data_IF_268643488529
#
_entry.id   IF_268643488529
#
_cell.length_a   1.000
_cell.length_b   1.000
_cell.length_c   1.000
_cell.angle_alpha   90.00
_cell.angle_beta   90.00
_cell.angle_gamma   90.00
#
_symmetry.space_group_name_H-M   'P 1'
#
loop_
_entity.id
_entity.type
_entity.pdbx_description
1 polymer ?
#
# COMPACT_ATOMS: atom_id res chain seq x y z
N UNK A 1 -0.71 -5.56 -14.21
CA UNK A 1 0.01 -5.02 -15.01
C UNK A 1 1.25 -4.49 -14.32
N UNK A 2 2.38 -4.82 -15.03
CA UNK A 2 3.83 -4.91 -14.34
C UNK A 2 4.33 -3.42 -14.79
N UNK A 3 5.50 -2.97 -14.05
CA UNK A 3 6.11 -1.37 -14.47
C UNK A 3 6.79 -1.71 -15.69
N UNK A 4 7.27 -2.41 -16.29
CA UNK A 4 8.31 -2.78 -17.24
C UNK A 4 7.21 -3.26 -18.73
N UNK A 5 6.01 -2.78 -18.13
CA UNK A 5 4.97 -3.51 -19.45
C UNK A 5 5.04 -2.30 -20.41
N UNK A 6 4.78 -2.53 -21.73
CA UNK A 6 4.33 -1.45 -22.65
C UNK A 6 2.94 -0.81 -22.69
N UNK A 7 2.35 -1.47 -22.31
CA UNK A 7 1.07 -1.04 -21.88
C UNK A 7 1.02 -0.18 -20.43
N UNK A 8 1.94 -0.64 -19.30
CA UNK A 8 2.22 0.70 -18.22
C UNK A 8 2.39 1.95 -19.07
N UNK A 9 3.47 2.10 -19.53
CA UNK A 9 4.64 2.92 -20.29
C UNK A 9 3.72 3.60 -21.28
N UNK A 10 3.05 2.99 -21.92
CA UNK A 10 2.90 4.17 -23.28
C UNK A 10 0.81 4.34 -22.74
N UNK A 11 0.20 3.82 -21.99
CA UNK A 11 -1.10 3.90 -21.67
C UNK A 11 -1.50 3.92 -20.61
N UNK A 12 -1.36 3.31 -19.29
CA UNK A 12 -1.95 3.92 -18.26
C UNK A 12 -1.02 4.92 -17.52
N UNK A 13 0.48 4.94 -17.85
CA UNK A 13 1.34 6.10 -17.06
C UNK A 13 0.65 7.95 -17.54
N UNK A 14 0.79 7.43 -19.44
CA UNK A 14 0.28 8.70 -19.56
C UNK A 14 -1.08 9.06 -19.21
N UNK A 15 -2.34 8.32 -19.42
CA UNK A 15 -3.23 8.64 -18.98
C UNK A 15 -3.55 9.15 -17.71
N UNK A 16 -3.25 7.92 -16.91
CA UNK A 16 -2.83 8.83 -15.38
C UNK A 16 -2.69 10.22 -14.86
N UNK A 17 -1.50 10.35 -15.75
CA UNK A 17 -0.51 11.72 -15.56
C UNK A 17 -1.63 12.65 -16.27
N UNK A 18 -2.41 12.65 -17.59
CA UNK A 18 -2.96 13.48 -17.89
C UNK A 18 -4.32 13.92 -16.93
N UNK A 19 -5.16 12.66 -16.48
CA UNK A 19 -5.79 12.80 -15.52
C UNK A 19 -5.39 13.98 -14.13
N UNK A 20 -4.38 13.59 -13.92
CA UNK A 20 -3.43 14.18 -13.01
C UNK A 20 -3.74 15.54 -13.25
N UNK A 21 -3.13 16.23 -14.28
CA UNK A 21 -2.53 17.45 -14.53
C UNK A 21 -4.53 17.85 -15.12
N UNK A 22 -5.55 17.49 -15.32
CA UNK A 22 -6.28 17.96 -15.61
C UNK A 22 -7.43 18.31 -14.35
N UNK A 23 -6.93 17.54 -13.42
CA UNK A 23 -7.60 17.67 -11.66
C UNK A 23 -6.66 18.88 -11.25
N UNK A 24 -5.77 18.73 -11.30
CA UNK A 24 -4.71 19.73 -10.77
C UNK A 24 -5.02 21.43 -11.40
N UNK A 25 -5.50 21.63 -12.57
CA UNK A 25 -6.26 22.80 -12.71
C UNK A 25 -7.46 23.20 -12.08
N UNK A 26 -8.42 21.93 -12.14
CA UNK A 26 -9.34 22.55 -10.78
C UNK A 26 -9.26 22.60 -9.53
N UNK A 27 -8.16 22.99 -9.35
CA UNK A 27 -7.60 23.13 -7.72
C UNK A 27 -8.42 22.03 -6.69
N UNK A 28 -8.85 21.17 -6.50
CA UNK A 28 -9.75 20.51 -5.78
C UNK A 28 -8.81 19.27 -5.30
N UNK A 29 -7.75 19.23 -4.52
CA UNK A 29 -7.34 18.38 -4.02
C UNK A 29 -7.80 16.40 -3.57
N UNK A 30 -8.75 17.15 -3.20
CA UNK A 30 -10.04 15.52 -2.99
C UNK A 30 -9.82 15.17 -4.37
N UNK A 31 -10.36 15.49 -5.56
CA UNK A 31 -10.56 14.35 -6.87
C UNK A 31 -9.30 14.45 -7.23
N UNK A 32 -8.22 14.72 -6.78
CA UNK A 32 -6.92 14.12 -7.09
C UNK A 32 -6.71 13.10 -5.89
N UNK A 33 -6.88 12.71 -5.04
CA UNK A 33 -6.87 11.88 -4.47
C UNK A 33 -7.59 10.53 -4.55
N UNK A 34 -8.52 11.02 -5.27
CA UNK A 34 -9.96 9.78 -5.55
C UNK A 34 -9.50 9.17 -6.97
N UNK A 35 -8.94 9.89 -7.94
CA UNK A 35 -8.15 9.97 -9.42
C UNK A 35 -7.29 9.32 -8.63
N UNK A 36 -6.28 8.96 -8.25
CA UNK A 36 -4.83 8.35 -7.79
C UNK A 36 -5.18 6.78 -6.91
N UNK A 37 -6.66 7.28 -6.52
CA UNK A 37 -6.78 5.72 -5.69
C UNK A 37 -7.33 5.15 -6.60
N UNK A 38 -8.47 5.77 -7.36
CA UNK A 38 -8.43 4.79 -8.33
C UNK A 38 -8.00 3.78 -9.16
N UNK A 39 -6.97 5.04 -10.27
CA UNK A 39 -5.73 4.49 -10.84
C UNK A 39 -5.06 3.34 -10.22
N UNK A 40 -5.21 3.58 -8.97
CA UNK A 40 -4.06 2.41 -8.22
C UNK A 40 -4.97 1.30 -7.95
N UNK A 41 -6.02 1.28 -7.70
CA UNK A 41 -7.04 0.02 -7.82
C UNK A 41 -7.18 -0.72 -8.81
N UNK A 42 -6.81 0.12 -10.11
CA UNK A 42 -7.03 -0.66 -11.38
C UNK A 42 -5.97 -1.33 -11.65
N UNK A 43 -4.29 -0.61 -11.42
CA UNK A 43 -3.56 -1.17 -11.57
C UNK A 43 -3.20 -2.36 -10.96
N UNK A 44 -3.67 -2.30 -9.63
CA UNK A 44 -3.44 -3.63 -9.10
C UNK A 44 -4.35 -4.84 -9.25
N UNK A 45 -5.66 -4.13 -9.55
CA UNK A 45 -6.52 -5.30 -10.53
C UNK A 45 -5.94 -6.26 -11.38
N UNK A 46 -5.43 -5.17 -12.47
CA UNK A 46 -4.80 -5.77 -13.43
C UNK A 46 -3.86 -7.05 -13.74
N UNK A 47 -3.36 -6.82 -11.98
CA UNK A 47 -2.23 -7.44 -12.08
C UNK A 47 -2.28 -8.71 -10.96
N UNK A 48 -3.35 -8.49 -10.10
CA UNK A 48 -3.77 -9.67 -8.99
C UNK A 48 -5.32 -9.69 -8.35
N UNK A 49 -6.27 -9.39 -9.87
CA UNK A 49 -7.28 -9.34 -9.89
C UNK A 49 -8.09 -10.48 -8.19
N UNK A 50 -8.18 -11.73 -8.88
CA UNK A 50 -8.01 -12.79 -7.35
C UNK A 50 -8.17 -12.71 -6.11
N UNK A 51 -7.39 -11.37 -5.99
CA UNK A 51 -6.41 -11.10 -4.45
C UNK A 51 -7.03 -9.80 -4.15
N UNK A 52 -8.09 -8.66 -5.01
CA UNK A 52 -8.42 -7.33 -4.46
C UNK A 52 -9.67 -7.21 -3.46
N UNK A 53 -9.89 -8.36 -3.22
CA UNK A 53 -10.81 -8.47 -2.21
C UNK A 53 -10.06 -8.44 -0.80
N UNK A 54 -9.19 -9.35 -1.14
CA UNK A 54 -8.25 -9.87 0.38
C UNK A 54 -7.47 -7.95 0.71
N UNK A 55 -6.49 -7.82 -0.99
CA UNK A 55 -6.16 -6.43 -0.17
C UNK A 55 -6.93 -5.49 -0.16
N UNK A 56 -8.19 -4.85 -0.40
CA UNK A 56 -9.00 -4.07 0.02
C UNK A 56 -9.66 -4.70 1.30
N UNK A 57 -9.89 -5.63 2.17
CA UNK A 57 -9.72 -6.21 3.38
C UNK A 57 -8.65 -5.43 4.10
N UNK A 58 -7.75 -6.19 3.85
CA UNK A 58 -6.19 -5.70 4.51
C UNK A 58 -6.33 -3.84 5.09
N UNK A 59 -6.75 -3.13 3.99
CA UNK A 59 -6.59 -2.02 3.69
C UNK A 59 -7.98 -1.00 4.59
N UNK A 60 -8.80 -1.26 4.57
CA UNK A 60 -10.06 -1.46 5.81
C UNK A 60 -9.27 -1.80 7.20
N UNK A 61 -9.00 -2.86 7.41
CA UNK A 61 -8.22 -3.69 8.43
C UNK A 61 -7.54 -2.45 9.19
N UNK A 62 -6.70 -2.31 8.75
CA UNK A 62 -5.44 -1.58 8.99
C UNK A 62 -5.66 -0.14 9.08
N UNK A 63 -6.71 0.49 8.28
CA UNK A 63 -7.45 1.95 8.76
C UNK A 63 -8.06 1.79 9.54
N UNK A 64 -8.60 0.80 10.18
CA UNK A 64 -9.74 0.53 11.44
C UNK A 64 -8.78 0.38 12.61
N UNK A 65 -8.33 -0.39 12.48
CA UNK A 65 -7.13 -0.64 14.02
C UNK A 65 -6.41 0.59 14.14
N UNK A 66 -5.80 1.18 13.16
CA UNK A 66 -4.95 2.61 13.20
C UNK A 66 -6.42 3.91 13.98
N UNK A 67 -7.38 4.21 13.67
CA UNK A 67 -8.21 4.95 14.01
C UNK A 67 -8.97 4.16 15.12
N UNK A 68 -8.92 3.24 15.31
CA UNK A 68 -9.50 2.86 16.78
C UNK A 68 -8.09 3.01 17.86
N UNK A 69 -6.85 2.84 17.46
CA UNK A 69 -5.93 2.68 18.42
C UNK A 69 -5.65 4.17 18.84
N UNK A 70 -6.32 5.41 17.65
CA UNK A 70 -5.67 6.74 17.76
C UNK A 70 -6.96 7.31 19.07
N UNK A 71 -8.37 6.60 18.98
CA UNK A 71 -9.95 6.62 19.57
C UNK A 71 -9.68 6.41 20.96
N UNK A 72 -8.52 5.00 21.31
CA UNK A 72 -8.42 4.35 22.40
C UNK A 72 -6.75 5.02 23.21
N UNK A 73 -6.07 6.11 22.58
CA UNK A 73 -4.97 6.50 23.19
C UNK A 73 -4.78 6.33 24.87
N UNK A 74 -5.65 6.80 25.15
CA UNK A 74 -5.79 6.79 26.97
C UNK A 74 -5.87 5.41 27.68
N UNK A 75 -6.16 4.28 26.49
CA UNK A 75 -6.73 2.97 27.21
C UNK A 75 -5.47 1.80 27.07
N UNK A 76 -4.64 2.13 27.62
CA UNK A 76 -3.17 1.37 26.95
C UNK A 76 -3.35 -0.41 26.94
N UNK A 77 -3.96 -0.92 27.71
CA UNK A 77 -4.70 -2.22 27.05
C UNK A 77 -5.32 -2.63 25.63
N UNK A 78 -6.19 -1.57 25.58
CA UNK A 78 -6.68 -1.89 24.03
C UNK A 78 -5.97 -1.57 23.27
N UNK A 79 -5.17 -0.25 23.17
CA UNK A 79 -4.00 0.51 22.32
C UNK A 79 -3.28 -1.00 21.82
N UNK A 80 -2.55 -1.74 22.84
CA UNK A 80 -2.27 -2.62 22.81
C UNK A 80 -2.31 -4.03 22.12
N UNK A 81 -3.55 -4.04 22.82
CA UNK A 81 -4.21 -5.44 21.73
C UNK A 81 -4.78 -4.95 20.70
N UNK A 82 -4.99 -4.04 20.06
CA UNK A 82 -5.27 -3.51 18.60
C UNK A 82 -3.78 -3.26 18.13
N UNK A 83 -2.93 -2.71 18.43
CA UNK A 83 -1.25 -2.84 17.95
C UNK A 83 -0.67 -4.27 17.66
N UNK A 84 -1.22 -5.46 18.89
CA UNK A 84 -1.20 -7.22 18.20
C UNK A 84 -2.15 -7.32 17.15
N UNK A 85 -3.19 -7.19 17.30
CA UNK A 85 -4.22 -7.47 15.92
C UNK A 85 -3.78 -7.32 14.81
N UNK A 86 -3.38 -5.69 14.64
CA UNK A 86 -2.95 -5.30 13.27
C UNK A 86 -1.34 -5.94 12.83
N UNK A 87 -0.56 -6.26 14.05
CA UNK A 87 0.95 -6.96 13.68
C UNK A 87 0.43 -8.63 12.91
N UNK A 88 -0.28 -9.04 14.34
CA UNK A 88 -0.46 -10.54 13.70
C UNK A 88 -1.35 -10.77 12.51
N UNK A 89 -2.65 -9.77 11.84
CA UNK A 89 -2.65 -9.83 10.37
C UNK A 89 -1.91 -9.50 9.33
N UNK A 90 -0.85 -8.61 9.18
CA UNK A 90 0.05 -7.85 8.33
C UNK A 90 1.10 -9.30 8.36
N UNK A 91 1.76 -9.90 9.68
CA UNK A 91 2.48 -10.84 9.64
C UNK A 91 1.65 -12.67 9.51
N UNK A 92 0.70 -12.51 9.64
CA UNK A 92 0.21 -14.04 8.98
C UNK A 92 -0.37 -14.13 7.81
N UNK A 93 -0.83 -12.69 7.40
CA UNK A 93 -0.84 -12.90 5.69
C UNK A 93 0.52 -13.27 4.86
N UNK A 94 1.55 -12.52 5.40
CA UNK A 94 2.99 -12.89 5.07
C UNK A 94 3.31 -13.92 5.11
N UNK A 95 3.57 -14.62 5.79
CA UNK A 95 3.14 -16.01 6.48
C UNK A 95 2.44 -17.25 5.79
N UNK A 96 1.20 -16.94 5.59
CA UNK A 96 0.77 -17.60 4.63
C UNK A 96 0.59 -17.51 3.54
N UNK A 97 0.84 -16.56 2.59
CA UNK A 97 0.92 -16.29 1.30
C UNK A 97 2.44 -16.55 0.62
N UNK A 98 3.46 -16.16 1.40
CA UNK A 98 4.86 -16.10 1.20
C UNK A 98 5.76 -17.64 1.64
N UNK A 99 5.60 -17.80 2.72
CA UNK A 99 6.77 -18.96 3.84
C UNK A 99 5.65 -20.40 3.96
N UNK A 100 3.86 -20.41 3.59
CA UNK A 100 3.62 -21.58 4.34
C UNK A 100 4.18 -22.81 3.34
N UNK A 101 4.35 -22.94 2.00
CA UNK A 101 5.63 -23.34 1.42
C UNK A 101 6.76 -24.38 2.30
N UNK A 102 7.44 -22.92 2.33
CA UNK A 102 8.42 -23.41 2.63
C UNK A 102 8.92 -23.82 4.19
N UNK A 103 8.07 -23.44 4.67
CA UNK A 103 7.37 -24.08 6.34
C UNK A 103 7.57 -25.68 6.08
N UNK A 104 6.29 -26.13 5.62
CA UNK A 104 5.80 -27.19 4.98
C UNK A 104 6.77 -28.45 4.68
N UNK A 105 8.05 -27.53 3.66
CA UNK A 105 8.60 -28.44 3.35
C UNK A 105 9.85 -28.58 3.99
N UNK A 106 10.26 -28.18 5.54
CA UNK A 106 11.22 -28.23 6.10
C UNK A 106 10.50 -29.05 7.25
N UNK A 107 9.19 -28.98 7.77
CA UNK A 107 8.21 -29.89 8.51
C UNK A 107 8.24 -31.24 7.78
N UNK A 108 8.15 -31.46 6.61
CA UNK A 108 8.50 -32.99 5.73
C UNK A 108 9.94 -33.10 6.29
N UNK A 109 10.86 -32.57 5.75
CA UNK A 109 12.14 -33.02 5.46
C UNK A 109 12.93 -33.37 7.12
N UNK A 110 11.97 -32.40 8.42
CA UNK A 110 13.03 -32.64 9.63
C UNK A 110 12.11 -33.79 10.16
N UNK A 111 10.39 -34.21 10.34
CA UNK A 111 9.72 -34.79 10.89
C UNK A 111 9.68 -36.18 10.21
N UNK A 112 9.65 -36.18 8.46
CA UNK A 112 9.57 -37.62 8.14
C UNK A 112 7.77 -37.03 7.93
N UNK A 113 7.20 -36.52 7.61
CA UNK A 113 5.89 -36.09 7.24
C UNK A 113 5.87 -36.10 6.07
N UNK A 114 4.81 -36.05 5.65
CA UNK A 114 4.31 -35.89 3.64
C UNK A 114 3.11 -35.30 3.45
N UNK A 115 2.69 -33.79 4.25
CA UNK A 115 2.71 -32.93 4.24
C UNK A 115 2.64 -32.31 2.37
N UNK A 116 1.24 -32.54 1.32
CA UNK A 116 1.20 -31.86 0.39
C UNK A 116 1.38 -30.35 0.51
N UNK A 117 2.31 -29.75 -0.25
CA UNK A 117 2.83 -28.69 -1.23
C UNK A 117 1.37 -27.72 -1.40
N UNK A 118 1.03 -26.46 -1.27
CA UNK A 118 -0.31 -25.71 -1.83
C UNK A 118 0.22 -24.78 -2.87
N UNK A 119 -0.56 -24.91 -3.82
CA UNK A 119 -0.38 -24.30 -5.15
C UNK A 119 -0.75 -23.08 -4.49
N UNK A 120 -0.15 -22.40 -3.57
CA UNK A 120 -0.54 -20.96 -3.59
C UNK A 120 0.15 -19.72 -4.68
N UNK A 121 -0.68 -18.98 -5.00
CA UNK A 121 -1.12 -18.07 -6.14
C UNK A 121 -0.69 -16.89 -5.20
N UNK A 122 0.53 -15.70 -5.42
CA UNK A 122 1.03 -14.84 -4.45
C UNK A 122 0.11 -13.62 -5.10
N UNK A 123 -0.22 -12.70 -4.04
CA UNK A 123 -0.88 -11.66 -4.52
C UNK A 123 0.80 -10.73 -5.35
N UNK A 124 0.41 -9.67 -5.88
CA UNK A 124 1.13 -8.54 -6.31
C UNK A 124 1.37 -7.89 -4.82
N UNK A 125 2.81 -7.67 -4.77
CA UNK A 125 3.09 -6.48 -4.05
C UNK A 125 2.97 -6.98 -2.70
N UNK A 126 2.47 -8.09 -2.20
CA UNK A 126 2.24 -8.48 -0.79
C UNK A 126 3.54 -8.23 0.32
N UNK A 127 4.54 -8.42 -0.24
CA UNK A 127 5.45 -7.65 0.85
C UNK A 127 5.59 -6.33 1.11
N UNK A 128 5.85 -5.64 0.06
CA UNK A 128 5.60 -4.15 0.39
C UNK A 128 4.34 -3.76 1.09
N UNK A 129 2.89 -3.90 0.23
CA UNK A 129 1.86 -3.06 0.59
C UNK A 129 1.85 -4.24 2.70
N UNK A 130 2.64 -5.58 2.88
CA UNK A 130 2.30 -5.77 4.50
C UNK A 130 3.53 -4.94 5.23
N UNK A 131 4.67 -4.76 4.60
CA UNK A 131 5.72 -3.71 5.57
C UNK A 131 5.45 -2.55 5.68
N UNK A 132 4.44 -2.21 4.94
CA UNK A 132 4.07 -0.57 4.92
C UNK A 132 2.54 -0.67 5.99
N UNK A 133 1.78 -1.13 6.13
CA UNK A 133 0.76 -1.48 7.08
C UNK A 133 1.76 -2.05 8.28
N UNK A 134 2.31 -2.63 8.55
CA UNK A 134 3.19 -3.27 10.14
C UNK A 134 3.69 -1.39 9.74
N UNK A 135 5.04 -0.99 9.01
CA UNK A 135 5.34 0.40 9.42
C UNK A 135 4.06 1.43 9.80
N UNK A 136 2.74 1.44 9.48
CA UNK A 136 1.34 2.15 9.83
C UNK A 136 1.21 1.88 11.09
N UNK A 137 0.86 0.95 11.05
CA UNK A 137 0.40 0.61 12.96
C UNK A 137 1.21 0.67 13.86
N UNK A 138 2.75 0.49 13.83
CA UNK A 138 3.61 0.79 14.60
C UNK A 138 3.90 2.12 15.30
N UNK A 139 3.67 3.18 13.88
CA UNK A 139 3.84 4.68 13.80
C UNK A 139 2.63 4.89 14.44
N UNK A 140 1.64 4.81 14.55
CA UNK A 140 0.21 4.80 15.17
C UNK A 140 0.56 4.41 17.09
N UNK A 141 1.03 3.60 16.84
CA UNK A 141 1.45 2.51 18.02
C UNK A 141 2.41 3.68 19.37
N UNK A 142 3.11 4.17 18.33
CA UNK A 142 4.46 4.85 18.67
C UNK A 142 3.53 6.59 19.12
N UNK A 143 2.38 6.79 18.43
CA UNK A 143 1.92 7.79 18.82
C UNK A 143 2.51 9.20 17.66
N UNK A 144 3.19 8.87 16.76
CA UNK A 144 4.10 9.76 15.87
C UNK A 144 3.21 10.00 14.69
N UNK A 145 1.57 9.50 14.52
CA UNK A 145 0.86 9.74 13.43
C UNK A 145 -0.35 10.82 13.98
N UNK A 146 -0.18 11.58 14.44
CA UNK A 146 -1.31 12.85 15.05
C UNK A 146 -2.50 12.77 14.32
N UNK A 147 -2.83 12.38 13.38
CA UNK A 147 -3.89 12.41 12.61
C UNK A 147 -4.44 11.59 11.34
N UNK A 148 -5.46 10.69 10.90
CA UNK A 148 -5.71 9.48 10.09
C UNK A 148 -7.20 10.13 8.90
N UNK A 149 -6.65 10.59 8.06
CA UNK A 149 -7.97 10.96 7.30
C UNK A 149 -8.11 9.43 6.49
N UNK A 150 -9.27 9.08 6.24
CA UNK A 150 -9.51 7.82 5.44
C UNK A 150 -8.63 8.24 4.08
N UNK A 151 -9.23 9.07 3.58
CA UNK A 151 -8.62 9.09 2.31
C UNK A 151 -7.67 9.57 1.72
N UNK A 152 -6.63 9.93 2.62
CA UNK A 152 -4.88 9.91 2.68
C UNK A 152 -4.58 8.81 3.22
N UNK A 153 -5.24 8.14 3.74
CA UNK A 153 -4.74 6.51 4.65
C UNK A 153 -5.15 5.49 3.01
N UNK A 154 -6.15 5.81 2.21
CA UNK A 154 -6.32 5.05 1.26
C UNK A 154 -5.64 5.37 0.24
N UNK A 155 -5.27 7.20 -0.45
CA UNK A 155 -4.42 6.83 -1.26
C UNK A 155 -2.77 6.65 -0.88
N UNK A 156 -2.35 6.41 0.85
CA UNK A 156 -1.20 5.92 1.04
C UNK A 156 -1.40 4.10 0.59
N UNK A 157 -2.22 3.74 0.68
CA UNK A 157 -2.26 2.44 0.57
C UNK A 157 -2.55 1.63 -0.34
N UNK A 158 -2.46 2.22 -1.20
CA UNK A 158 -2.94 1.94 -2.33
C UNK A 158 -2.18 2.28 -3.58
N UNK A 159 -1.33 2.85 -3.14
CA UNK A 159 -0.45 4.23 -4.35
C UNK A 159 0.79 3.07 -5.01
N UNK A 160 0.28 3.03 -6.70
CA UNK A 160 0.52 1.81 -7.40
C UNK A 160 2.07 2.49 -7.12
N UNK A 161 2.86 3.60 -7.75
CA UNK A 161 4.50 3.45 -7.55
C UNK A 161 5.05 3.11 -6.53
N UNK A 162 4.29 2.77 -5.18
CA UNK A 162 5.29 2.33 -4.16
C UNK A 162 4.46 1.14 -3.65
N UNK A 163 3.58 0.41 -4.88
CA UNK A 163 2.50 -0.65 -4.40
C UNK A 163 3.48 -1.99 -4.66
N UNK A 164 3.93 -2.08 -5.89
CA UNK A 164 4.37 -3.74 -5.72
C UNK A 164 6.22 -3.49 -5.69
N UNK A 165 7.21 -2.20 -5.77
CA UNK A 165 8.64 -2.25 -5.99
C UNK A 165 8.75 -0.63 -5.11
N UNK A 166 9.51 -0.35 -4.33
CA UNK A 166 10.04 1.04 -3.72
C UNK A 166 10.51 0.83 -2.34
N UNK A 167 11.08 2.42 -1.57
CA UNK A 167 10.72 1.94 -0.61
C UNK A 167 9.62 2.05 0.56
N UNK A 168 9.97 1.32 1.99
CA UNK A 168 8.97 1.20 2.67
C UNK A 168 8.68 2.86 3.46
N UNK A 169 7.47 3.88 2.56
CA UNK A 169 7.82 4.73 3.32
C UNK A 169 6.96 4.91 4.35
N UNK A 170 6.73 5.67 5.94
CA UNK A 170 5.96 6.17 6.70
C UNK A 170 5.02 6.41 6.27
N UNK A 171 3.76 6.47 7.00
CA UNK A 171 2.42 7.69 7.03
C UNK A 171 2.36 9.31 6.87
N UNK A 172 3.03 9.58 7.94
CA UNK A 172 3.16 10.89 7.64
C UNK A 172 4.05 11.55 7.18
N UNK A 173 4.84 11.52 6.93
CA UNK A 173 5.51 12.10 5.61
C UNK A 173 5.01 12.09 4.23
N UNK A 174 4.35 10.94 3.83
CA UNK A 174 3.44 10.84 2.84
C UNK A 174 1.91 11.65 3.01
N UNK A 175 1.39 11.48 4.21
CA UNK A 175 0.25 12.31 4.41
C UNK A 175 0.29 13.87 4.11
N UNK A 176 1.65 14.17 4.80
CA UNK A 176 2.29 15.64 4.89
C UNK A 176 2.28 16.28 3.52
N UNK A 177 2.77 15.60 2.63
CA UNK A 177 3.00 15.84 1.27
C UNK A 177 1.39 15.61 0.67
N UNK A 178 0.35 14.90 0.78
CA UNK A 178 -0.77 14.69 0.13
C UNK A 178 -1.99 16.01 0.55
N UNK A 179 -1.02 16.74 1.78
CA UNK A 179 -1.86 17.55 2.40
C UNK A 179 -1.50 19.02 2.28
N UNK A 180 -0.42 18.92 1.51
CA UNK A 180 0.55 20.32 0.46
C UNK A 180 -0.02 20.59 -0.48
N UNK A 181 -0.60 22.12 -0.93
CA UNK A 181 -1.54 21.87 -1.88
C UNK A 181 -0.46 22.22 -3.61
N UNK A 182 0.82 22.40 -2.99
CA UNK A 182 2.01 22.86 -3.93
C UNK A 182 2.22 21.37 -4.02
N UNK A 183 1.87 20.04 -3.65
CA UNK A 183 2.04 18.76 -4.42
C UNK A 183 1.19 18.36 -5.12
N UNK A 184 0.13 18.96 -5.41
CA UNK A 184 -0.55 19.10 -6.57
C UNK A 184 -0.75 19.86 -7.65
N UNK A 185 0.39 20.98 -7.80
CA UNK A 185 0.55 22.14 -8.57
C UNK A 185 1.66 21.47 -9.47
N UNK A 186 1.53 21.62 -10.78
CA UNK A 186 2.72 21.37 -12.00
C UNK A 186 3.67 22.09 -11.46
N UNK A 187 4.59 21.34 -11.27
CA UNK A 187 6.15 21.65 -11.02
C UNK A 187 6.70 20.95 -12.10
N UNK A 188 7.82 21.62 -13.33
CA UNK A 188 8.58 21.62 -14.53
C UNK A 188 9.50 21.03 -14.09
N UNK A 189 10.39 21.19 -12.57
CA UNK A 189 11.39 20.88 -12.39
C UNK A 189 11.15 19.30 -12.06
N UNK A 190 10.14 18.92 -11.20
CA UNK A 190 9.39 17.51 -10.79
C UNK A 190 10.03 16.59 -12.09
N UNK A 191 8.47 17.39 -12.98
CA UNK A 191 8.31 16.66 -14.08
C UNK A 191 9.59 16.43 -15.63
N UNK A 192 10.39 16.87 -15.28
CA UNK A 192 11.85 17.02 -15.85
C UNK A 192 12.78 15.69 -15.06
N UNK A 193 12.87 15.86 -13.92
CA UNK A 193 13.53 14.48 -13.28
C UNK A 193 12.17 13.48 -13.35
N UNK A 194 11.24 13.56 -13.12
CA UNK A 194 10.42 11.79 -13.45
C UNK A 194 11.00 11.71 -14.97
N UNK A 195 10.66 12.57 -16.00
CA UNK A 195 10.88 11.96 -17.58
C UNK A 195 12.61 11.73 -16.87
N UNK A 196 13.42 12.16 -17.02
CA UNK A 196 14.46 11.86 -16.83
C UNK A 196 14.97 10.33 -16.40
N UNK A 197 14.19 10.17 -15.06
CA UNK A 197 14.44 8.67 -14.09
C UNK A 197 13.87 7.71 -15.17
N UNK A 198 12.19 7.68 -15.56
CA UNK A 198 12.13 6.91 -16.57
C UNK A 198 12.26 6.88 -17.72
N UNK A 199 13.51 7.41 -18.46
CA UNK A 199 14.58 7.45 -19.79
C UNK A 199 15.82 6.15 -19.30
N UNK A 200 15.98 6.45 -18.10
CA UNK A 200 17.18 5.61 -17.56
C UNK A 200 17.34 4.63 -17.37
N UNK A 201 15.95 4.68 -16.99
CA UNK A 201 15.20 3.06 -16.07
C UNK A 201 15.69 2.81 -14.78
#
# INVERSE_FOLDING_TARGET
>A
MIFSSHAFLLLFMPIVFIGFLILSKMKKSVWIKVWLTAASLFFYAQGSLSFMPWFLFTVVFNYAVGYFMMRYENNKIIKNLLFAIGLIENIGLLAYFKYMNFFLENVNRFAGTSFDLKNILLPLGISFFTFRFISFVNDVHKGTIKKISFLDFLVYAVFFPMLIVGPVVHFEPFASQLADKKTFQINKENMAKGLFLLSVG
#
